data_IF_952893311932
#
_entry.id   IF_952893311932
#
_cell.length_a   1.000
_cell.length_b   1.000
_cell.length_c   1.000
_cell.angle_alpha   90.00
_cell.angle_beta   90.00
_cell.angle_gamma   90.00
#
_symmetry.space_group_name_H-M   'P 1'
#
loop_
_entity.id
_entity.type
_entity.pdbx_description
1 polymer ?
#
# COMPACT_ATOMS: atom_id res chain seq x y z
N UNK A 1 -3.06 3.99 -10.77
CA UNK A 1 -3.19 3.29 -10.03
C UNK A 1 -3.95 3.76 -9.15
N UNK A 2 -4.98 2.32 -9.02
CA UNK A 2 -6.11 3.18 -8.17
C UNK A 2 -5.81 3.06 -6.42
N UNK A 3 -5.80 4.15 -6.28
CA UNK A 3 -5.24 3.47 -4.86
C UNK A 3 -6.21 3.63 -3.69
N UNK A 4 -6.99 2.59 -2.92
CA UNK A 4 -7.99 2.67 -1.97
C UNK A 4 -8.17 3.29 -0.68
N UNK A 5 -8.99 3.58 0.43
CA UNK A 5 -8.76 4.03 1.15
C UNK A 5 -9.03 2.86 2.90
N UNK A 6 -9.20 3.19 4.06
CA UNK A 6 -9.95 2.15 5.11
C UNK A 6 -11.75 2.13 4.50
N UNK A 7 -11.25 0.66 4.60
CA UNK A 7 -12.63 -0.57 4.89
C UNK A 7 -12.88 -0.63 3.50
N UNK A 8 -12.16 -0.45 2.19
CA UNK A 8 -12.39 -0.66 0.99
C UNK A 8 -11.81 -2.00 0.76
N UNK A 9 -12.01 -2.60 -0.90
CA UNK A 9 -12.00 -4.02 -1.10
C UNK A 9 -10.55 -3.57 -1.78
N UNK A 10 -9.61 -4.02 -1.32
CA UNK A 10 -8.49 -4.43 -2.37
C UNK A 10 -8.76 -5.24 -3.43
N UNK A 11 -8.56 -5.30 -4.15
CA UNK A 11 -8.27 -6.53 -5.45
C UNK A 11 -7.22 -7.05 -6.05
N UNK A 12 -7.56 -8.46 -6.57
CA UNK A 12 -6.89 -9.58 -7.06
C UNK A 12 -6.93 -9.60 -8.06
N UNK A 13 -5.86 -9.52 -9.14
CA UNK A 13 -6.42 -10.03 -10.51
C UNK A 13 -6.96 -11.14 -10.82
N UNK A 14 -7.93 -11.66 -11.26
CA UNK A 14 -8.74 -13.22 -11.61
C UNK A 14 -7.22 -13.93 -11.96
N UNK A 15 -6.93 -13.79 -12.40
CA UNK A 15 -5.62 -14.78 -13.05
C UNK A 15 -4.49 -15.08 -12.32
N UNK A 16 -4.40 -14.53 -11.06
CA UNK A 16 -3.75 -14.60 -10.00
C UNK A 16 -4.17 -15.94 -8.86
N UNK A 17 -3.24 -16.87 -8.66
CA UNK A 17 -2.99 -17.71 -7.84
C UNK A 17 -2.13 -18.02 -6.70
N UNK A 18 -1.02 -17.11 -6.75
CA UNK A 18 -0.11 -16.18 -5.18
C UNK A 18 0.18 -15.30 -5.58
N UNK A 19 -0.27 -14.79 -4.27
CA UNK A 19 -0.68 -13.01 -4.07
C UNK A 19 -0.74 -12.75 -2.62
N UNK A 20 -0.20 -12.19 -1.92
CA UNK A 20 -0.11 -11.59 -0.86
C UNK A 20 -0.18 -9.98 -0.34
N UNK A 21 -0.57 -9.58 1.12
CA UNK A 21 -0.61 -8.18 1.20
C UNK A 21 1.02 -7.95 1.67
N UNK A 22 1.44 -6.53 1.22
CA UNK A 22 2.50 -5.92 1.57
C UNK A 22 2.23 -5.04 2.61
N UNK A 23 2.62 -5.13 3.63
CA UNK A 23 2.31 -3.99 4.60
C UNK A 23 3.60 -2.68 4.59
N UNK A 24 3.44 -1.81 4.19
CA UNK A 24 4.47 -0.46 4.12
C UNK A 24 4.24 0.76 4.99
N UNK A 25 5.28 1.70 5.00
CA UNK A 25 4.91 3.15 5.40
C UNK A 25 5.04 3.48 4.09
N UNK A 26 4.20 4.99 4.13
CA UNK A 26 4.18 5.00 2.52
C UNK A 26 4.50 6.66 2.67
N UNK A 27 5.38 7.20 2.12
CA UNK A 27 6.04 8.81 2.62
C UNK A 27 5.02 9.93 2.01
N UNK A 28 4.49 10.65 2.25
CA UNK A 28 3.87 11.76 1.46
C UNK A 28 4.74 12.75 0.93
N UNK A 29 5.03 13.27 0.09
CA UNK A 29 6.19 14.08 -0.37
C UNK A 29 5.78 15.26 -1.28
N UNK A 30 6.35 16.40 -1.09
CA UNK A 30 5.38 17.71 -2.03
C UNK A 30 6.38 18.08 -2.87
N UNK A 31 5.63 18.48 -3.93
CA UNK A 31 6.72 18.83 -5.33
C UNK A 31 7.84 19.45 -5.66
N UNK A 32 8.04 19.94 -4.43
CA UNK A 32 9.69 20.29 -3.93
C UNK A 32 10.51 19.20 -3.21
N UNK A 33 10.32 18.10 -2.77
CA UNK A 33 10.91 16.80 -2.63
C UNK A 33 10.75 16.83 -1.08
N UNK A 34 10.48 17.49 -0.36
CA UNK A 34 10.07 17.20 1.33
C UNK A 34 9.13 16.27 1.40
N UNK A 35 10.07 15.61 2.59
CA UNK A 35 8.69 14.63 3.09
C UNK A 35 8.28 15.50 4.26
N UNK A 36 6.72 15.08 3.88
CA UNK A 36 5.57 16.23 4.65
C UNK A 36 4.75 15.04 5.58
N UNK A 37 4.77 13.84 5.73
CA UNK A 37 4.11 12.94 6.35
C UNK A 37 4.49 12.00 5.85
N UNK A 38 3.26 10.47 6.45
CA UNK A 38 3.49 9.50 6.65
C UNK A 38 2.28 9.00 6.65
N UNK A 39 2.07 7.55 5.87
CA UNK A 39 0.79 6.91 6.32
C UNK A 39 1.23 5.26 6.05
N UNK A 40 0.12 4.36 6.12
CA UNK A 40 -0.02 2.89 6.35
C UNK A 40 -0.10 2.84 5.01
N UNK A 41 0.55 1.47 4.17
CA UNK A 41 0.27 0.97 3.00
C UNK A 41 0.01 -0.01 2.80
N UNK A 42 -0.84 -0.87 1.95
CA UNK A 42 -0.85 -2.24 1.40
C UNK A 42 -1.09 -2.09 0.23
N UNK A 43 0.39 -2.68 -0.04
CA UNK A 43 0.41 -2.48 -1.58
C UNK A 43 0.51 -4.41 -1.96
N UNK A 44 -1.06 -4.48 -2.61
CA UNK A 44 -1.04 -5.96 -2.67
C UNK A 44 -0.34 -6.39 -4.18
N UNK A 45 0.35 -7.72 -3.62
CA UNK A 45 1.27 -8.01 -4.58
C UNK A 45 1.02 -9.93 -5.63
N UNK A 46 0.44 -9.45 -6.45
CA UNK A 46 0.39 -11.05 -7.46
C UNK A 46 2.06 -11.58 -7.66
N UNK A 47 2.33 -12.64 -6.98
CA UNK A 47 3.72 -12.62 -6.44
C UNK A 47 4.15 -13.88 -8.10
N UNK A 48 2.75 -14.74 -8.50
CA UNK A 48 3.16 -15.45 -9.75
C UNK A 48 3.34 -14.25 -10.85
N UNK A 49 2.02 -13.60 -10.88
CA UNK A 49 2.79 -12.30 -11.70
C UNK A 49 4.02 -11.44 -11.89
N UNK A 50 4.88 -11.33 -11.01
CA UNK A 50 5.79 -10.66 -11.07
C UNK A 50 7.09 -10.93 -10.76
N UNK A 51 6.93 -12.91 -10.53
CA UNK A 51 8.13 -13.32 -9.99
C UNK A 51 8.51 -14.16 -11.75
N UNK A 52 7.33 -13.75 -12.77
CA UNK A 52 7.79 -14.54 -14.13
C UNK A 52 8.25 -13.69 -14.60
N UNK A 53 8.31 -12.35 -14.54
CA UNK A 53 9.30 -11.25 -15.38
C UNK A 53 9.32 -10.00 -14.95
N UNK A 54 10.04 -9.34 -14.75
CA UNK A 54 10.00 -7.64 -14.42
C UNK A 54 9.46 -7.08 -15.75
N UNK A 55 9.05 -7.36 -16.76
CA UNK A 55 8.17 -6.68 -17.29
C UNK A 55 6.79 -6.90 -17.05
N UNK A 56 6.53 -7.41 -16.13
CA UNK A 56 4.83 -7.53 -16.05
C UNK A 56 4.70 -7.24 -14.54
N UNK A 57 5.74 -6.38 -13.97
CA UNK A 57 5.36 -5.57 -12.78
C UNK A 57 4.51 -4.69 -12.99
N UNK A 58 3.98 -3.50 -13.65
CA UNK A 58 2.63 -3.18 -14.43
C UNK A 58 1.99 -4.28 -13.98
N UNK A 59 2.12 -4.65 -14.52
CA UNK A 59 0.65 -5.99 -14.37
C UNK A 59 -0.08 -6.66 -12.70
N UNK A 60 1.16 -6.95 -12.26
CA UNK A 60 0.96 -7.11 -10.60
C UNK A 60 0.57 -6.11 -10.30
N UNK A 61 0.95 -4.64 -10.08
CA UNK A 61 1.02 -3.66 -9.42
C UNK A 61 -0.52 -2.81 -9.74
N UNK A 62 -0.62 -2.49 -11.27
CA UNK A 62 -1.88 -1.76 -12.29
C UNK A 62 -2.67 -2.75 -12.30
N UNK A 63 -4.06 -2.46 -11.38
CA UNK A 63 -5.27 -3.14 -11.27
C UNK A 63 -6.07 -2.17 -10.29
N UNK A 64 -7.19 -2.23 -10.47
CA UNK A 64 -8.36 -1.50 -9.72
C UNK A 64 -7.97 -2.47 -8.30
N UNK A 65 -7.89 -1.29 -7.52
CA UNK A 65 -7.60 -1.45 -5.86
C UNK A 65 -6.41 -2.18 -5.82
N UNK A 66 -5.63 -2.04 -6.34
CA UNK A 66 -4.10 -3.11 -6.50
C UNK A 66 -3.26 -2.10 -5.18
N UNK A 67 -3.44 -1.10 -4.64
CA UNK A 67 -3.15 -0.89 -3.05
C UNK A 67 -4.37 -0.20 -2.30
N UNK A 68 -4.27 0.10 -1.28
CA UNK A 68 -4.57 1.26 -0.17
C UNK A 68 -3.50 1.72 0.43
N UNK A 69 -4.30 2.81 0.92
CA UNK A 69 -3.08 4.01 1.94
C UNK A 69 -4.52 4.89 2.79
N UNK A 70 -3.81 4.69 4.23
CA UNK A 70 -4.66 5.01 5.56
C UNK A 70 -4.08 4.72 6.96
N UNK A 71 -4.75 4.68 7.81
CA UNK A 71 -7.11 5.10 7.64
C UNK A 71 -6.38 7.10 7.81
N UNK A 72 -5.09 7.86 7.41
CA UNK A 72 -4.98 9.27 7.24
C UNK A 72 -3.59 9.59 7.18
N UNK A 73 -3.28 10.57 6.26
CA UNK A 73 -2.02 10.90 6.89
C UNK A 73 -1.49 11.91 8.17
N UNK A 74 -0.73 11.21 8.56
CA UNK A 74 0.02 11.95 9.71
C UNK A 74 1.29 12.84 8.91
N UNK A 75 0.69 14.06 9.00
CA UNK A 75 1.94 14.81 9.01
C UNK A 75 3.08 15.15 9.75
N UNK A 76 4.33 15.66 9.67
CA UNK A 76 5.19 15.94 10.24
C UNK A 76 4.93 17.10 11.14
N UNK A 77 5.50 17.27 12.71
CA UNK A 77 5.06 18.10 13.00
C UNK A 77 6.63 18.44 14.18
N UNK A 78 6.34 19.05 15.55
CA UNK A 78 7.74 18.62 16.55
C UNK A 78 7.63 17.31 17.48
N UNK A 79 6.54 16.59 17.46
CA UNK A 79 6.75 15.57 18.04
C UNK A 79 5.99 14.53 17.00
N UNK A 80 6.26 14.37 15.53
CA UNK A 80 6.43 13.31 15.02
C UNK A 80 7.25 14.11 13.36
N UNK A 81 8.03 12.78 12.99
CA UNK A 81 8.97 13.03 11.90
C UNK A 81 9.57 11.82 11.81
N UNK A 82 10.44 12.07 10.66
CA UNK A 82 11.28 11.15 10.07
C UNK A 82 11.96 9.85 10.81
N UNK A 83 12.81 10.73 11.83
CA UNK A 83 13.11 9.34 13.20
C UNK A 83 12.06 8.49 13.83
N UNK A 84 10.92 8.94 14.04
CA UNK A 84 9.73 8.34 14.51
C UNK A 84 9.08 6.83 13.20
N UNK A 85 9.23 7.60 12.00
CA UNK A 85 9.30 6.72 10.58
C UNK A 85 10.14 6.04 10.67
N UNK A 86 11.44 5.92 11.44
CA UNK A 86 12.54 5.25 10.93
C UNK A 86 12.37 4.00 11.73
N UNK A 87 11.72 4.10 12.97
CA UNK A 87 12.06 3.41 14.62
C UNK A 87 10.01 2.66 14.36
N UNK A 88 9.32 2.82 13.17
CA UNK A 88 8.08 2.70 13.16
C UNK A 88 8.24 0.93 13.40
N UNK A 89 7.30 0.65 14.29
CA UNK A 89 6.70 -1.15 14.20
C UNK A 89 5.61 -1.21 13.47
N UNK A 90 5.78 -2.31 12.22
CA UNK A 90 4.29 -2.40 11.21
C UNK A 90 3.51 -3.73 11.58
N UNK A 91 2.56 -4.15 12.17
CA UNK A 91 1.88 -5.05 12.21
C UNK A 91 1.18 -5.49 11.43
N UNK A 92 0.79 -6.92 10.97
CA UNK A 92 0.20 -7.46 9.84
C UNK A 92 -0.42 -8.51 10.29
N UNK A 93 -2.25 -8.17 10.57
CA UNK A 93 -2.64 -9.34 10.64
C UNK A 93 -4.02 -9.52 9.66
N UNK A 94 -3.91 -10.70 9.00
CA UNK A 94 -4.73 -11.30 7.92
C UNK A 94 -5.78 -12.52 8.60
N UNK A 95 -7.24 -12.40 8.88
CA UNK A 95 -8.41 -12.98 8.64
C UNK A 95 -8.89 -13.97 7.75
N UNK A 96 -9.13 -15.02 8.24
CA UNK A 96 -10.02 -15.41 6.39
C UNK A 96 -10.98 -16.05 7.31
N UNK A 97 -12.15 -16.12 6.51
CA UNK A 97 -13.82 -16.52 6.16
C UNK A 97 -13.36 -18.13 7.07
N UNK A 98 -12.36 -19.01 6.34
CA UNK A 98 -11.92 -20.72 6.96
C UNK A 98 -11.24 -20.83 8.18
N UNK A 99 -11.52 -19.87 8.77
CA UNK A 99 -10.91 -19.51 10.18
C UNK A 99 -9.58 -19.42 10.33
N UNK A 100 -8.33 -18.90 9.00
CA UNK A 100 -7.16 -19.17 9.16
C UNK A 100 -6.99 -17.38 9.74
N UNK A 101 -5.94 -17.32 10.77
CA UNK A 101 -5.11 -16.35 10.96
C UNK A 101 -3.76 -15.99 11.09
N UNK A 102 -3.01 -15.10 10.90
CA UNK A 102 -2.01 -14.27 10.46
C UNK A 102 -1.57 -13.66 11.81
N UNK A 103 -0.66 -13.45 12.10
CA UNK A 103 -0.06 -12.29 13.00
C UNK A 103 1.10 -11.91 13.16
N UNK A 104 1.76 -10.85 12.23
CA UNK A 104 3.06 -10.71 11.95
C UNK A 104 3.46 -9.12 12.20
N UNK A 105 4.58 -8.76 12.41
CA UNK A 105 5.36 -7.50 12.78
C UNK A 105 6.61 -7.52 12.22
N UNK A 106 7.01 -6.34 11.56
CA UNK A 106 8.28 -5.76 11.70
C UNK A 106 9.11 -4.42 11.90
N UNK A 107 10.01 -4.00 11.61
CA UNK A 107 10.21 -2.08 11.92
C UNK A 107 10.87 -1.69 11.10
N UNK A 108 10.78 -0.85 9.94
CA UNK A 108 11.05 0.20 9.86
C UNK A 108 12.28 0.44 9.41
N UNK A 109 13.36 0.33 10.90
CA UNK A 109 14.59 0.10 11.26
C UNK A 109 15.48 -1.02 10.23
N UNK A 110 14.69 -1.98 10.06
CA UNK A 110 15.83 -2.92 8.97
C UNK A 110 15.15 -2.58 7.70
N UNK A 111 14.87 -1.76 7.40
CA UNK A 111 14.56 -1.23 5.98
C UNK A 111 16.37 -1.23 5.14
N UNK A 112 16.60 -1.54 3.95
CA UNK A 112 18.20 -1.64 3.55
C UNK A 112 18.51 -0.25 3.12
N UNK A 113 17.14 0.73 2.86
CA UNK A 113 17.55 2.08 2.84
C UNK A 113 16.74 3.27 3.17
N UNK A 114 17.31 3.99 3.52
CA UNK A 114 16.49 4.61 4.24
C UNK A 114 15.62 5.77 3.39
N UNK A 115 14.39 6.23 4.39
CA UNK A 115 13.40 6.37 3.44
C UNK A 115 13.62 7.86 2.56
N UNK A 116 14.37 8.93 3.27
CA UNK A 116 15.02 9.94 2.74
C UNK A 116 15.90 9.64 1.23
N UNK A 117 16.53 8.77 1.42
CA UNK A 117 17.13 8.35 0.40
C UNK A 117 16.21 7.76 -1.08
N UNK A 118 15.37 6.76 -0.79
CA UNK A 118 14.17 6.34 -1.94
C UNK A 118 13.75 7.60 -1.99
N UNK A 119 12.89 8.83 -1.41
CA UNK A 119 12.40 9.65 -2.15
C UNK A 119 13.01 10.90 -2.94
N UNK A 120 14.87 10.85 -2.49
CA UNK A 120 15.92 11.89 -3.21
C UNK A 120 16.48 11.07 -4.31
N UNK A 121 15.92 9.01 -4.67
CA UNK A 121 16.09 8.81 -6.09
C UNK A 121 15.11 8.95 -6.76
N UNK A 122 13.50 9.19 -5.81
CA UNK A 122 12.21 8.98 -6.82
C UNK A 122 12.13 10.15 -7.39
N UNK A 123 12.53 11.60 -6.90
CA UNK A 123 12.51 12.83 -7.54
C UNK A 123 13.42 13.71 -7.24
N UNK A 124 14.15 14.25 -8.57
CA UNK A 124 15.15 14.51 -8.79
C UNK A 124 15.20 15.36 -10.40
N UNK A 125 16.49 15.25 -11.04
CA UNK A 125 17.03 16.44 -12.10
C UNK A 125 16.39 15.83 -13.26
N UNK A 126 16.23 14.44 -13.50
CA UNK A 126 15.33 13.60 -14.38
C UNK A 126 14.09 13.01 -14.19
N UNK A 127 13.68 13.72 -12.98
CA UNK A 127 11.88 13.20 -13.09
C UNK A 127 11.39 14.38 -11.85
N UNK A 128 10.69 14.28 -12.20
CA UNK A 128 9.77 15.80 -11.46
C UNK A 128 8.11 15.12 -11.15
N UNK A 129 7.57 15.26 -10.02
CA UNK A 129 6.61 15.53 -9.68
C UNK A 129 5.41 16.51 -9.17
N UNK A 130 4.96 17.66 -10.06
CA UNK A 130 4.64 19.01 -10.20
C UNK A 130 3.38 19.26 -9.18
N UNK A 131 2.65 17.83 -8.38
CA UNK A 131 1.45 17.78 -7.48
C UNK A 131 2.42 16.87 -6.17
N UNK A 132 3.94 16.70 -6.15
CA UNK A 132 4.06 15.90 -5.19
C UNK A 132 3.59 14.46 -5.60
N UNK A 133 3.91 13.17 -4.58
CA UNK A 133 3.58 12.05 -4.35
C UNK A 133 3.70 11.44 -3.30
N UNK A 134 2.95 10.01 -3.24
CA UNK A 134 2.91 9.09 -2.12
C UNK A 134 3.89 7.76 -2.68
N UNK A 135 5.21 7.61 -2.12
CA UNK A 135 5.86 6.85 -1.79
C UNK A 135 6.19 5.77 -0.92
N UNK A 136 5.63 4.56 -1.66
CA UNK A 136 5.61 3.31 -0.67
C UNK A 136 7.29 2.54 -0.95
N UNK A 137 7.31 2.36 0.64
CA UNK A 137 9.02 2.47 0.98
C UNK A 137 9.45 1.00 0.49
N UNK A 138 8.61 -0.06 0.24
CA UNK A 138 8.77 -1.69 0.03
C UNK A 138 8.37 -2.49 1.55
N UNK A 139 7.82 -3.23 1.07
CA UNK A 139 7.72 -4.40 2.58
C UNK A 139 8.84 -4.66 3.23
N UNK A 140 8.82 -4.57 4.34
CA UNK A 140 10.08 -5.50 4.76
C UNK A 140 10.20 -6.91 4.95
N UNK A 141 8.57 -7.55 5.18
CA UNK A 141 8.37 -8.77 5.28
C UNK A 141 6.51 -9.48 4.07
N UNK A 142 6.78 -10.55 3.95
CA UNK A 142 5.72 -11.10 3.41
C UNK A 142 5.44 -12.27 4.29
N UNK A 143 3.95 -13.09 4.34
CA UNK A 143 3.82 -13.34 4.29
C UNK A 143 4.42 -14.99 3.70
N UNK A 144 4.57 -15.72 5.01
CA UNK A 144 5.29 -17.12 4.19
C UNK A 144 4.46 -18.48 4.80
N UNK A 145 3.71 -18.14 5.94
CA UNK A 145 3.40 -19.44 6.71
C UNK A 145 2.40 -19.98 5.79
N UNK A 146 2.28 -21.31 5.75
CA UNK A 146 1.20 -22.59 5.22
C UNK A 146 0.29 -21.99 5.39
N UNK A 147 -1.03 -21.79 4.54
CA UNK A 147 -2.10 -21.84 4.18
C UNK A 147 -2.97 -22.98 3.30
N UNK A 148 -3.66 -23.75 4.34
CA UNK A 148 -4.10 -24.99 3.50
C UNK A 148 -3.62 -26.14 3.19
N UNK A 149 -2.22 -26.34 2.59
CA UNK A 149 -1.38 -27.45 2.60
C UNK A 149 -0.08 -27.45 3.16
N UNK A 150 0.92 -27.81 4.05
CA UNK A 150 2.12 -27.87 4.34
C UNK A 150 3.37 -27.58 3.06
N UNK A 151 3.70 -26.51 3.22
CA UNK A 151 4.58 -26.40 2.43
C UNK A 151 4.10 -25.44 0.83
N UNK A 152 2.72 -25.24 0.78
CA UNK A 152 2.45 -24.38 -0.04
C UNK A 152 2.38 -22.81 0.09
N UNK A 153 2.63 -22.30 1.11
CA UNK A 153 3.11 -20.88 1.50
C UNK A 153 1.32 -19.95 1.37
N UNK A 154 1.60 -18.94 1.53
CA UNK A 154 0.67 -17.72 1.82
C UNK A 154 0.19 -17.80 0.59
N UNK A 155 -0.91 -17.73 0.28
CA UNK A 155 -1.85 -16.61 -0.84
C UNK A 155 -3.25 -16.89 -0.38
N UNK A 156 -3.61 -15.63 -0.71
CA UNK A 156 -5.36 -14.63 0.08
C UNK A 156 -5.89 -15.99 -0.68
N UNK A 157 -7.14 -15.89 -0.15
CA UNK A 157 -8.45 -15.86 -0.37
C UNK A 157 -9.55 -14.64 -0.45
N UNK A 158 -10.59 -15.07 -1.07
CA UNK A 158 -11.71 -14.07 -1.49
C UNK A 158 -12.50 -13.96 -0.01
N UNK A 159 -12.76 -12.43 0.42
CA UNK A 159 -12.94 -12.45 1.98
C UNK A 159 -12.00 -12.05 3.24
N UNK A 160 -10.99 -12.30 2.78
CA UNK A 160 -9.73 -12.17 3.62
C UNK A 160 -10.15 -10.40 3.99
N UNK A 161 -9.77 -10.59 5.40
CA UNK A 161 -9.57 -9.25 6.30
C UNK A 161 -7.94 -8.99 6.60
N UNK A 162 -7.31 -7.81 5.72
CA UNK A 162 -6.27 -7.54 6.25
C UNK A 162 -6.43 -5.90 7.00
N UNK A 163 -5.44 -6.72 7.96
CA UNK A 163 -5.10 -5.39 8.90
C UNK A 163 -3.65 -4.53 9.26
N UNK A 164 -3.57 -3.36 8.92
CA UNK A 164 -2.12 -3.17 8.88
C UNK A 164 -2.45 -2.66 10.03
N UNK A 165 -1.21 -2.20 10.79
CA UNK A 165 -1.20 -1.06 12.34
C UNK A 165 0.18 -0.60 12.54
N UNK A 166 0.02 0.30 13.00
CA UNK A 166 1.35 0.88 13.46
C UNK A 166 0.78 1.85 14.74
N UNK A 167 1.44 2.08 16.14
CA UNK A 167 0.79 2.88 17.18
C UNK A 167 0.68 4.80 16.80
N UNK A 168 1.73 4.99 15.94
CA UNK A 168 1.84 6.41 15.31
C UNK A 168 0.81 6.75 14.21
N UNK A 169 0.02 5.50 13.87
CA UNK A 169 -0.93 5.81 12.35
C UNK A 169 -2.11 5.00 12.61
N UNK A 170 -2.41 3.73 13.37
CA UNK A 170 -3.83 3.33 13.95
C UNK A 170 -3.68 2.17 13.04
N UNK A 171 -5.11 1.54 11.99
CA UNK A 171 -5.24 0.83 11.52
C UNK A 171 -5.84 0.92 10.40
N UNK A 172 -5.05 0.72 9.09
CA UNK A 172 -6.10 0.21 7.71
C UNK A 172 -6.10 -0.98 7.04
N UNK A 173 -7.16 -1.34 7.31
CA UNK A 173 -8.44 -1.98 7.43
C UNK A 173 -8.94 -2.37 6.00
N UNK A 174 -8.69 -3.56 5.33
CA UNK A 174 -9.07 -3.66 3.50
C UNK A 174 -9.85 -5.01 3.90
N UNK A 175 -10.48 -5.90 2.92
CA UNK A 175 -11.52 -6.78 2.45
C UNK A 175 -10.36 -7.00 1.42
N UNK A 176 -10.13 -8.20 0.88
CA UNK A 176 -10.21 -8.89 0.08
C UNK A 176 -11.26 -9.31 -1.06
N UNK A 177 -10.79 -8.77 -2.46
CA UNK A 177 -12.05 -9.12 -3.32
C UNK A 177 -10.92 -9.80 -4.91
N UNK A 178 -11.85 -9.55 -6.15
CA UNK A 178 -11.16 -9.54 -7.27
C UNK A 178 -11.28 -8.39 -8.08
N UNK A 179 -10.32 -7.44 -8.59
CA UNK A 179 -9.71 -6.44 -9.49
C UNK A 179 -11.19 -6.24 -10.58
N UNK A 180 -11.98 -7.06 -11.09
CA UNK A 180 -12.62 -7.18 -12.09
C UNK A 180 -14.37 -6.95 -11.54
N UNK A 181 -14.51 -7.78 -10.09
CA UNK A 181 -15.58 -7.29 -9.57
C UNK A 181 -15.83 -6.38 -8.36
N UNK A 182 -14.95 -5.70 -7.90
CA UNK A 182 -14.78 -4.47 -7.00
C UNK A 182 -15.50 -3.22 -7.68
N UNK A 183 -15.94 -2.35 -7.05
CA UNK A 183 -16.13 -0.69 -7.77
C UNK A 183 -14.97 -0.21 -8.95
N UNK A 184 -15.44 -0.19 -9.78
CA UNK A 184 -14.21 0.47 -10.72
C UNK A 184 -13.90 2.19 -10.90
N UNK A 185 -12.63 2.09 -10.90
CA UNK A 185 -11.98 3.78 -10.41
C UNK A 185 -12.50 4.80 -11.64
N UNK A 186 -13.77 5.37 -11.26
CA UNK A 186 -13.84 6.32 -11.93
C UNK A 186 -13.60 7.86 -11.41
N UNK A 187 -13.10 8.03 -10.50
CA UNK A 187 -13.14 9.31 -9.86
C UNK A 187 -11.26 9.67 -10.13
N UNK A 188 -11.31 10.03 -11.31
CA UNK A 188 -9.80 10.49 -11.87
C UNK A 188 -9.18 11.97 -11.77
N UNK A 189 -8.47 12.54 -12.29
CA UNK A 189 -8.43 14.35 -12.23
C UNK A 189 -9.11 14.95 -13.00
N UNK A 190 -9.42 14.78 -14.24
CA UNK A 190 -10.84 15.32 -14.54
C UNK A 190 -12.12 15.47 -14.07
N UNK A 191 -12.18 14.73 -13.34
CA UNK A 191 -13.58 14.06 -12.11
C UNK A 191 -13.34 15.00 -11.07
N UNK A 192 -12.30 14.74 -10.43
CA UNK A 192 -11.93 16.29 -9.68
C UNK A 192 -11.99 17.76 -10.24
N UNK A 193 -11.79 18.19 -11.14
CA UNK A 193 -11.76 19.35 -11.52
C UNK A 193 -13.37 19.71 -12.12
N UNK A 194 -13.79 19.22 -12.23
CA UNK A 194 -15.20 19.26 -12.25
C UNK A 194 -16.27 19.08 -11.11
N UNK A 195 -15.74 18.80 -10.60
CA UNK A 195 -16.08 18.68 -8.85
C UNK A 195 -16.27 20.19 -8.49
N UNK A 196 -14.95 20.12 -8.73
CA UNK A 196 -14.20 21.50 -7.95
C UNK A 196 -15.14 23.09 -8.91
N UNK A 197 -14.65 23.16 -9.74
CA UNK A 197 -15.60 23.76 -10.82
C UNK A 197 -16.96 24.21 -10.51
N UNK A 198 -17.55 22.65 -10.15
CA UNK A 198 -19.08 22.79 -9.78
C UNK A 198 -19.14 23.44 -8.34
N UNK A 199 -18.83 23.32 -7.44
CA UNK A 199 -18.27 23.70 -6.28
C UNK A 199 -18.31 25.57 -6.03
N UNK A 200 -17.77 26.19 -7.42
CA UNK A 200 -17.36 27.29 -7.30
C UNK A 200 -15.49 27.25 -6.62
N UNK A 201 -14.66 26.60 -6.62
CA UNK A 201 -13.36 25.84 -6.16
C UNK A 201 -12.41 26.12 -7.09
N UNK A 202 -12.72 26.82 -8.50
CA UNK A 202 -12.16 26.88 -9.45
C UNK A 202 -12.90 27.85 -10.30
#
# INVERSE_FOLDING_TARGET
MSALGLGETVGLHPDSVWNNPEPEIAMVVSADGRIVGATLGNDVNLRDFEGRSALLLGRAKDNNGSCALGPFIRLFDEGFGLDQVRNCTVGLEVTGEDGYSLREKSSLSEISRDPSDLVAQTIGSNHQYPDGLVLFTGTMFAPVDDRDEVGAGFSHKLGDVVTISAPEFGALINRVGRSDQIAPWTFGAGALMKNLAARGLL
#
